data_IF_259466400429
#
_entry.id   IF_259466400429
#
_cell.length_a   1.000
_cell.length_b   1.000
_cell.length_c   1.000
_cell.angle_alpha   90.00
_cell.angle_beta   90.00
_cell.angle_gamma   90.00
#
_symmetry.space_group_name_H-M   'P 1'
#
loop_
_entity.id
_entity.type
_entity.pdbx_description
1 polymer ?
#
# COMPACT_ATOMS: atom_id res chain seq x y z
N UNK A 1 32.21 41.28 17.61
CA UNK A 1 31.28 40.52 17.16
C UNK A 1 29.93 40.26 17.39
N UNK A 2 28.99 41.50 16.66
CA UNK A 2 28.29 42.00 17.43
C UNK A 2 26.36 41.17 16.51
N UNK A 3 25.60 41.14 17.14
CA UNK A 3 24.45 40.71 16.61
C UNK A 3 24.21 41.54 15.12
N UNK A 4 24.37 42.52 14.91
CA UNK A 4 24.56 43.54 13.92
C UNK A 4 25.45 43.00 12.61
N UNK A 5 26.53 42.80 12.68
CA UNK A 5 27.44 41.91 11.98
C UNK A 5 26.36 40.72 11.31
N UNK A 6 25.82 39.59 12.19
CA UNK A 6 25.30 38.28 11.89
C UNK A 6 24.31 38.77 11.06
N UNK A 7 23.48 39.57 11.26
CA UNK A 7 22.70 40.12 10.09
C UNK A 7 22.70 40.38 8.39
N UNK A 8 23.98 41.08 8.75
CA UNK A 8 24.40 41.83 7.11
C UNK A 8 24.57 40.52 6.18
N UNK A 9 25.20 39.27 7.12
CA UNK A 9 25.66 37.95 6.28
C UNK A 9 24.46 37.40 5.91
N UNK A 10 23.12 37.76 6.35
CA UNK A 10 21.91 37.18 5.79
C UNK A 10 21.32 37.78 4.73
N UNK A 11 21.98 37.60 3.27
CA UNK A 11 21.56 37.95 1.81
C UNK A 11 20.16 37.13 1.90
N UNK A 12 19.08 37.56 2.53
CA UNK A 12 17.74 36.83 2.10
C UNK A 12 17.82 36.83 0.56
N UNK A 13 18.15 35.90 -0.38
CA UNK A 13 17.94 35.20 -1.34
C UNK A 13 16.64 34.83 -1.61
N UNK A 14 15.26 35.30 -1.43
CA UNK A 14 14.33 35.54 -1.76
C UNK A 14 13.88 34.72 -2.97
N UNK A 15 14.64 33.63 -3.35
CA UNK A 15 13.35 32.88 -4.76
C UNK A 15 12.58 33.20 -4.23
N UNK A 16 11.56 33.16 -5.90
CA UNK A 16 10.01 33.35 -5.54
C UNK A 16 9.58 31.82 -5.29
N UNK A 17 8.95 31.90 -4.55
CA UNK A 17 7.88 30.46 -4.12
C UNK A 17 7.04 30.68 -5.60
N UNK A 18 7.31 29.50 -6.26
CA UNK A 18 6.46 29.22 -7.74
C UNK A 18 5.68 28.43 -7.01
N UNK A 19 4.23 29.04 -7.60
CA UNK A 19 3.03 27.18 -6.91
C UNK A 19 3.49 26.53 -7.91
N UNK A 20 3.63 25.45 -7.09
CA UNK A 20 3.24 24.24 -7.59
C UNK A 20 2.14 23.86 -7.45
N UNK A 21 1.65 23.59 -8.14
CA UNK A 21 0.37 23.13 -8.38
C UNK A 21 0.76 21.66 -8.26
N UNK A 22 0.14 20.88 -7.70
CA UNK A 22 -0.07 19.11 -7.96
C UNK A 22 -1.16 19.35 -8.83
N UNK A 23 -0.89 18.44 -9.82
CA UNK A 23 -1.72 17.82 -10.50
C UNK A 23 -2.77 17.60 -9.93
N UNK A 24 -4.10 17.46 -9.44
CA UNK A 24 -5.01 16.62 -9.19
C UNK A 24 -5.44 16.16 -10.79
N UNK A 25 -4.94 14.46 -10.63
CA UNK A 25 -5.84 13.78 -11.54
C UNK A 25 -6.83 13.46 -11.06
N UNK A 26 -7.86 14.21 -11.66
CA UNK A 26 -9.08 13.62 -10.91
C UNK A 26 -9.97 12.26 -11.97
N UNK A 27 -9.20 10.85 -11.26
CA UNK A 27 -9.44 9.83 -12.13
C UNK A 27 -10.07 8.92 -11.25
N UNK A 28 -11.66 9.70 -10.78
CA UNK A 28 -12.53 9.22 -9.73
C UNK A 28 -13.81 8.22 -11.00
N UNK A 29 -13.09 8.48 -12.43
CA UNK A 29 -14.16 7.65 -13.66
C UNK A 29 -13.99 6.13 -13.52
N UNK A 30 -12.94 5.74 -13.26
CA UNK A 30 -12.75 4.70 -13.79
C UNK A 30 -12.55 3.76 -12.03
N UNK A 31 -12.95 2.39 -11.98
CA UNK A 31 -13.61 1.56 -11.35
C UNK A 31 -12.03 0.92 -10.56
N UNK A 32 -11.71 0.36 -9.77
CA UNK A 32 -10.90 -0.20 -9.20
C UNK A 32 -10.67 -1.52 -10.21
N UNK A 33 -11.94 -1.86 -9.98
CA UNK A 33 -12.04 -3.34 -11.39
C UNK A 33 -11.74 -3.33 -12.29
N UNK A 34 -11.95 -2.00 -13.76
CA UNK A 34 -11.12 -1.71 -14.47
C UNK A 34 -9.83 -1.46 -14.97
N UNK A 35 -9.17 -0.87 -13.76
CA UNK A 35 -8.14 -0.99 -13.59
C UNK A 35 -7.41 -2.32 -13.47
N UNK A 36 -8.25 -2.99 -12.59
CA UNK A 36 -7.42 -4.78 -12.54
C UNK A 36 -7.76 -5.23 -13.86
N UNK A 37 -8.45 -4.99 -14.50
CA UNK A 37 -8.80 -5.99 -15.87
C UNK A 37 -7.73 -5.44 -16.63
N UNK A 38 -7.23 -3.84 -17.02
CA UNK A 38 -5.74 -3.80 -17.84
C UNK A 38 -4.90 -4.59 -17.36
N UNK A 39 -4.63 -5.16 -16.85
CA UNK A 39 -3.55 -5.83 -16.27
C UNK A 39 -3.69 -7.14 -15.42
N UNK A 40 -5.22 -7.75 -16.14
CA UNK A 40 -5.74 -9.06 -15.42
C UNK A 40 -4.63 -10.24 -15.98
N UNK A 41 -3.86 -10.32 -16.47
CA UNK A 41 -2.56 -11.65 -17.28
C UNK A 41 -1.48 -11.02 -16.29
N UNK A 42 -1.26 -10.10 -15.04
CA UNK A 42 -0.66 -10.24 -14.57
C UNK A 42 -0.80 -9.79 -12.68
N UNK A 43 -2.11 -10.55 -12.69
CA UNK A 43 -2.91 -10.52 -11.46
C UNK A 43 -2.65 -12.28 -11.18
N UNK A 44 -2.43 -12.36 -9.77
CA UNK A 44 -2.37 -13.88 -9.49
C UNK A 44 -3.87 -14.29 -9.20
N UNK A 45 -4.71 -13.55 -9.64
CA UNK A 45 -6.42 -14.25 -9.68
C UNK A 45 -6.81 -13.50 -10.39
N UNK A 46 -8.33 -13.44 -10.50
CA UNK A 46 -9.56 -12.70 -11.38
C UNK A 46 -9.43 -10.97 -10.64
N UNK A 47 -9.66 -10.08 -11.75
CA UNK A 47 -9.78 -8.61 -11.43
C UNK A 47 -10.77 -8.74 -10.07
N UNK A 48 -12.32 -9.45 -10.47
CA UNK A 48 -13.44 -9.09 -9.62
C UNK A 48 -13.00 -9.95 -8.02
N UNK A 49 -11.44 -10.57 -8.13
CA UNK A 49 -11.36 -11.36 -6.56
C UNK A 49 -10.07 -10.18 -6.11
N UNK A 50 -9.45 -9.87 -6.97
CA UNK A 50 -8.54 -9.00 -6.59
C UNK A 50 -8.65 -7.87 -5.92
N UNK A 51 -10.31 -7.08 -6.26
CA UNK A 51 -11.17 -6.03 -5.95
C UNK A 51 -11.42 -6.14 -4.63
N UNK A 52 -11.88 -7.05 -4.26
CA UNK A 52 -12.49 -7.82 -2.94
C UNK A 52 -11.71 -7.77 -2.45
N UNK A 53 -10.20 -8.44 -2.47
CA UNK A 53 -9.26 -8.09 -1.27
C UNK A 53 -8.39 -7.69 -1.25
N UNK A 54 -8.36 -6.24 -2.02
CA UNK A 54 -7.89 -4.97 -1.44
C UNK A 54 -8.96 -4.36 -0.93
N UNK A 55 -10.20 -4.44 -1.44
CA UNK A 55 -11.07 -3.60 -0.40
C UNK A 55 -11.34 -4.15 1.10
N UNK A 56 -11.45 -5.39 1.30
CA UNK A 56 -11.43 -5.86 2.45
C UNK A 56 -9.90 -5.57 3.40
N UNK A 57 -8.74 -5.88 2.40
CA UNK A 57 -7.62 -5.72 3.52
C UNK A 57 -7.36 -4.15 3.65
N UNK A 58 -7.91 -2.95 2.77
CA UNK A 58 -7.65 -1.78 3.05
C UNK A 58 -8.58 -0.95 4.13
N UNK A 59 -9.83 -1.87 4.52
CA UNK A 59 -10.47 -1.74 5.72
C UNK A 59 -10.27 -2.29 6.99
N UNK A 60 -9.12 -2.61 6.82
CA UNK A 60 -7.96 -3.17 8.18
C UNK A 60 -8.14 -4.60 8.30
N UNK A 61 -8.48 -5.52 7.54
CA UNK A 61 -8.80 -6.91 7.53
C UNK A 61 -7.44 -7.72 7.47
N UNK A 62 -7.17 -8.52 7.84
CA UNK A 62 -5.97 -9.74 7.86
C UNK A 62 -5.82 -10.17 6.44
N UNK A 63 -5.00 -10.03 6.05
CA UNK A 63 -5.00 -11.26 4.66
C UNK A 63 -5.49 -12.39 4.35
N UNK A 64 -5.62 -13.01 5.17
CA UNK A 64 -6.37 -14.68 5.58
C UNK A 64 -7.56 -14.45 5.70
N UNK A 65 -8.25 -12.97 6.32
CA UNK A 65 -9.90 -12.95 6.05
C UNK A 65 -10.49 -12.30 4.93
N UNK A 66 -9.45 -11.14 4.71
CA UNK A 66 -10.10 -10.74 3.42
C UNK A 66 -9.70 -11.94 1.66
N UNK A 67 -8.57 -13.17 2.28
CA UNK A 67 -9.14 -14.07 1.29
C UNK A 67 -10.25 -14.73 1.14
N UNK A 68 -10.50 -14.87 2.73
CA UNK A 68 -11.52 -15.57 2.56
C UNK A 68 -12.74 -15.02 1.57
N UNK A 69 -13.19 -13.90 2.13
CA UNK A 69 -14.20 -12.92 2.08
C UNK A 69 -14.26 -13.11 0.20
N UNK A 70 -12.86 -12.74 -0.58
CA UNK A 70 -13.03 -12.51 -1.90
C UNK A 70 -12.85 -14.31 -2.43
N UNK A 71 -12.72 -15.35 -1.66
CA UNK A 71 -13.02 -16.51 -2.12
C UNK A 71 -11.77 -17.43 -3.27
N UNK A 72 -10.50 -16.57 -2.73
CA UNK A 72 -9.59 -16.88 -2.86
C UNK A 72 -8.35 -17.56 -1.77
N UNK A 73 -7.42 -18.43 -2.33
CA UNK A 73 -6.55 -18.91 -0.95
C UNK A 73 -6.02 -17.68 -0.52
N UNK A 74 -5.15 -17.80 0.58
CA UNK A 74 -4.01 -16.50 1.98
C UNK A 74 -3.37 -16.25 0.49
N UNK A 75 -2.07 -17.54 0.05
CA UNK A 75 -1.33 -17.28 -0.80
C UNK A 75 -1.50 -16.11 -2.07
N UNK A 76 -2.77 -16.56 -2.17
CA UNK A 76 -2.87 -15.79 -3.30
C UNK A 76 -3.02 -14.26 -3.30
N UNK A 77 -3.78 -13.91 -2.20
CA UNK A 77 -4.30 -12.67 -1.88
C UNK A 77 -2.94 -11.83 -1.16
N UNK A 78 -1.54 -12.36 -0.44
CA UNK A 78 -0.67 -12.09 0.14
C UNK A 78 0.08 -11.78 -1.56
N UNK A 79 0.56 -12.44 -2.55
CA UNK A 79 0.71 -12.20 -3.54
C UNK A 79 0.45 -11.35 -4.79
N UNK A 80 -0.90 -11.15 -4.64
CA UNK A 80 -2.11 -9.62 -5.05
C UNK A 80 -1.62 -8.51 -4.14
N UNK A 81 -1.66 -8.58 -2.87
CA UNK A 81 -1.38 -7.35 -1.92
C UNK A 81 -0.10 -6.45 -2.64
N UNK A 82 1.11 -7.59 -2.59
CA UNK A 82 2.21 -7.36 -3.08
C UNK A 82 2.62 -6.74 -4.64
N UNK A 83 1.99 -7.34 -5.51
CA UNK A 83 1.78 -6.62 -6.79
C UNK A 83 0.96 -5.30 -6.65
N UNK A 84 0.13 -4.91 -5.63
CA UNK A 84 -0.20 -3.86 -5.38
C UNK A 84 0.68 -2.92 -4.53
N UNK A 85 1.60 -3.14 -3.84
CA UNK A 85 3.15 -2.15 -3.39
C UNK A 85 2.49 -2.48 -1.61
N UNK A 86 1.47 -3.42 -1.12
CA UNK A 86 1.19 -3.20 0.51
C UNK A 86 2.33 -3.88 0.92
N UNK A 87 2.97 -3.33 1.74
CA UNK A 87 4.41 -3.24 2.95
C UNK A 87 4.10 -4.43 3.67
N UNK A 88 4.72 -5.31 3.79
CA UNK A 88 4.37 -6.51 4.92
C UNK A 88 3.62 -7.93 4.95
N UNK A 89 3.61 -8.05 3.51
CA UNK A 89 2.87 -9.53 3.21
C UNK A 89 3.85 -10.12 3.05
N UNK A 90 5.36 -10.29 3.40
CA UNK A 90 6.72 -11.28 3.55
C UNK A 90 6.40 -11.40 4.55
N UNK A 91 5.74 -12.68 5.29
CA UNK A 91 5.99 -13.68 5.98
C UNK A 91 7.40 -13.91 6.94
N UNK A 92 8.68 -13.40 6.41
CA UNK A 92 9.78 -13.39 6.42
C UNK A 92 10.79 -12.10 7.06
N UNK A 93 11.07 -12.26 7.93
CA UNK A 93 12.49 -11.35 8.52
C UNK A 93 13.36 -10.63 7.39
N UNK A 94 13.62 -9.14 7.66
CA UNK A 94 14.66 -8.71 6.68
C UNK A 94 15.87 -10.04 6.44
N UNK A 95 16.45 -10.16 7.10
CA UNK A 95 17.69 -11.15 7.31
C UNK A 95 17.33 -12.75 6.43
N UNK A 96 16.13 -13.07 7.34
CA UNK A 96 15.63 -14.19 6.37
C UNK A 96 15.76 -14.20 4.92
N UNK A 97 15.22 -12.73 4.29
CA UNK A 97 14.76 -12.27 3.32
C UNK A 97 16.37 -12.57 2.45
N UNK A 98 17.21 -12.12 3.30
CA UNK A 98 18.58 -11.82 2.82
C UNK A 98 19.17 -13.52 2.15
N UNK A 99 18.89 -14.44 2.80
CA UNK A 99 19.38 -15.90 2.68
C UNK A 99 18.20 -16.30 1.27
N UNK A 100 17.55 -16.01 1.43
CA UNK A 100 16.27 -16.57 0.50
C UNK A 100 16.86 -15.44 -1.20
N UNK A 101 17.37 -14.37 -1.13
CA UNK A 101 18.37 -13.92 -2.40
C UNK A 101 19.21 -14.58 -2.41
N UNK A 102 20.37 -14.89 -1.65
CA UNK A 102 21.56 -15.58 -1.67
C UNK A 102 21.63 -16.73 -2.29
N UNK A 103 19.94 -17.37 -2.14
CA UNK A 103 19.42 -18.83 -2.62
C UNK A 103 18.97 -18.69 -4.21
N UNK A 104 18.28 -17.84 -4.48
CA UNK A 104 17.95 -17.18 -5.59
C UNK A 104 18.91 -16.58 -6.74
N UNK A 105 20.12 -16.55 -6.53
CA UNK A 105 20.93 -16.08 -6.83
C UNK A 105 22.19 -17.24 -6.82
N UNK A 106 21.73 -18.41 -6.64
CA UNK A 106 22.78 -19.69 -6.27
C UNK A 106 23.42 -20.02 -5.28
N UNK A 107 24.46 -18.62 -4.46
CA UNK A 107 25.10 -18.86 -3.50
C UNK A 107 25.18 -19.68 -2.35
N UNK A 108 23.89 -20.45 -2.00
CA UNK A 108 23.82 -21.62 -1.63
C UNK A 108 22.40 -22.51 -2.02
N UNK A 109 22.41 -23.97 -1.41
CA UNK A 109 21.38 -24.26 -1.74
C UNK A 109 20.12 -24.24 -1.00
N UNK A 110 19.16 -24.71 -1.64
CA UNK A 110 17.68 -25.08 -1.31
C UNK A 110 17.44 -25.22 0.16
N UNK A 111 18.18 -26.67 0.60
CA UNK A 111 18.55 -27.01 1.44
C UNK A 111 18.90 -26.16 2.76
N UNK A 112 20.16 -25.55 2.15
CA UNK A 112 20.57 -24.54 3.51
C UNK A 112 20.30 -23.41 3.86
N UNK A 113 19.15 -22.97 2.58
CA UNK A 113 18.48 -21.94 2.68
C UNK A 113 17.40 -22.14 3.61
N UNK A 114 16.46 -23.23 3.29
CA UNK A 114 15.35 -23.64 4.25
C UNK A 114 16.06 -23.47 5.94
N UNK A 115 17.28 -24.22 5.87
CA UNK A 115 17.94 -24.49 7.33
C UNK A 115 17.85 -23.09 8.17
N UNK A 116 18.66 -22.14 7.61
CA UNK A 116 18.97 -20.98 7.56
C UNK A 116 17.90 -19.96 8.37
N UNK A 117 16.97 -19.80 7.49
CA UNK A 117 15.47 -19.31 7.38
C UNK A 117 14.79 -19.84 8.33
N UNK A 118 14.83 -21.36 8.89
CA UNK A 118 14.07 -21.88 9.94
C UNK A 118 12.49 -21.23 9.44
N UNK A 119 11.95 -20.99 7.80
CA UNK A 119 10.95 -21.11 7.23
C UNK A 119 10.56 -22.20 6.81
N UNK A 120 8.48 -22.19 7.13
CA UNK A 120 7.80 -23.94 6.41
C UNK A 120 8.27 -23.25 4.62
N UNK A 121 7.49 -24.21 4.36
CA UNK A 121 7.77 -24.24 2.52
C UNK A 121 6.89 -23.44 1.81
N UNK A 122 5.67 -23.29 2.33
CA UNK A 122 4.61 -22.39 1.67
C UNK A 122 4.87 -20.71 1.98
N UNK A 123 6.04 -20.51 3.47
CA UNK A 123 6.71 -18.82 3.69
C UNK A 123 7.88 -18.84 2.91
N UNK A 124 8.76 -19.51 2.08
CA UNK A 124 10.07 -19.71 1.80
C UNK A 124 9.42 -19.44 -0.03
N UNK A 125 8.16 -20.13 -0.08
CA UNK A 125 7.94 -19.79 -1.79
C UNK A 125 7.18 -18.64 -1.48
N UNK A 126 6.38 -18.11 -0.51
CA UNK A 126 5.82 -16.39 -0.88
C UNK A 126 6.83 -15.85 -0.42
N UNK A 127 8.16 -15.81 0.10
CA UNK A 127 9.18 -14.89 0.11
C UNK A 127 9.98 -15.06 -1.37
N UNK A 128 9.90 -16.29 -1.25
CA UNK A 128 10.52 -16.10 -3.15
C UNK A 128 10.17 -15.49 -4.45
N UNK A 129 8.29 -15.49 -3.82
CA UNK A 129 7.52 -15.08 -4.99
C UNK A 129 7.78 -13.25 -4.82
N UNK A 130 8.00 -12.93 -3.82
CA UNK A 130 8.10 -11.71 -3.52
C UNK A 130 9.86 -10.82 -3.63
N UNK A 131 10.80 -11.14 -3.83
CA UNK A 131 11.99 -11.23 -4.07
C UNK A 131 11.89 -11.37 -5.60
N UNK A 132 11.30 -11.69 -6.58
CA UNK A 132 11.41 -12.04 -7.65
C UNK A 132 10.06 -11.00 -8.21
N UNK A 133 9.09 -11.14 -8.01
CA UNK A 133 8.43 -10.01 -8.72
C UNK A 133 8.33 -8.63 -7.70
N UNK A 134 8.55 -7.31 -8.73
CA UNK A 134 7.75 -6.09 -7.92
C UNK A 134 6.85 -6.22 -7.39
N UNK A 135 6.89 -4.56 -7.32
CA UNK A 135 4.84 -4.29 -7.19
C UNK A 135 4.52 -3.84 -8.58
N UNK A 136 3.33 -3.33 -9.34
CA UNK A 136 3.29 -3.14 -10.60
C UNK A 136 3.28 -1.46 -10.28
N UNK A 137 3.40 -0.45 -11.00
CA UNK A 137 3.31 0.68 -10.52
C UNK A 137 1.72 1.16 -10.71
N UNK A 138 1.37 0.87 -11.80
CA UNK A 138 -0.16 0.88 -12.29
C UNK A 138 -0.80 0.67 -11.27
N UNK A 139 -0.73 -0.69 -11.04
CA UNK A 139 -1.62 -1.17 -9.58
C UNK A 139 -1.14 -0.59 -7.98
N UNK A 140 -0.22 -0.39 -8.10
CA UNK A 140 0.14 0.44 -6.81
C UNK A 140 -0.53 2.03 -6.67
N UNK A 141 -0.63 2.98 -7.91
CA UNK A 141 -1.39 3.68 -8.02
C UNK A 141 -3.17 3.66 -8.14
N UNK A 142 -3.60 2.71 -8.56
CA UNK A 142 -5.11 2.08 -8.43
C UNK A 142 -5.36 2.00 -7.06
N UNK A 143 -4.67 1.15 -6.18
CA UNK A 143 -5.14 0.83 -4.99
C UNK A 143 -4.69 1.72 -4.06
N UNK A 144 -4.11 2.75 -4.21
CA UNK A 144 -3.43 4.27 -3.61
C UNK A 144 -4.42 5.25 -3.84
N UNK A 145 -5.14 5.17 -5.18
CA UNK A 145 -6.61 6.12 -5.32
C UNK A 145 -7.60 5.63 -4.38
N UNK A 146 -8.02 4.16 -4.88
CA UNK A 146 -9.60 3.88 -4.31
C UNK A 146 -9.20 4.17 -2.92
N UNK A 147 -8.33 4.19 -2.24
CA UNK A 147 -7.91 3.83 -0.56
C UNK A 147 -8.06 5.78 -0.21
N UNK A 148 -8.13 6.31 -1.18
CA UNK A 148 -7.83 8.29 -0.44
C UNK A 148 -9.12 8.01 -1.20
N UNK A 149 -10.05 8.15 -1.79
CA UNK A 149 -11.12 8.48 -2.15
C UNK A 149 -12.05 7.95 -0.76
N UNK A 150 -11.90 6.52 -0.13
CA UNK A 150 -12.80 6.29 0.54
C UNK A 150 -12.54 6.81 1.53
N UNK A 151 -11.27 7.42 1.93
CA UNK A 151 -11.23 8.30 3.40
C UNK A 151 -11.73 9.74 3.32
N UNK A 152 -12.01 9.90 1.89
CA UNK A 152 -12.83 11.05 1.85
C UNK A 152 -14.07 10.84 2.31
N UNK A 153 -14.60 10.33 1.80
CA UNK A 153 -15.95 9.59 1.15
C UNK A 153 -16.19 9.91 2.82
N UNK A 154 -15.20 9.07 3.55
CA UNK A 154 -15.91 8.66 4.96
C UNK A 154 -15.69 10.04 6.08
N UNK A 155 -14.85 11.52 5.66
CA UNK A 155 -14.92 12.15 6.12
C UNK A 155 -16.02 13.58 5.71
N UNK A 156 -16.62 13.33 4.52
CA UNK A 156 -17.78 14.21 4.30
C UNK A 156 -19.07 13.88 4.65
N UNK A 157 -19.37 11.81 5.02
CA UNK A 157 -20.19 11.62 5.53
C UNK A 157 -20.25 11.73 7.10
N UNK A 158 -18.91 11.73 8.07
CA UNK A 158 -19.09 12.47 9.14
C UNK A 158 -19.12 13.67 9.11
N UNK A 159 -18.52 14.37 8.55
CA UNK A 159 -19.21 16.21 8.44
C UNK A 159 -20.64 16.30 8.65
N UNK A 160 -21.22 15.81 7.41
CA UNK A 160 -22.80 15.94 7.05
C UNK A 160 -23.61 15.40 8.49
N UNK A 161 -23.17 14.35 9.18
CA UNK A 161 -23.44 14.09 9.93
C UNK A 161 -23.41 14.62 11.10
N UNK A 162 -22.55 15.65 11.50
CA UNK A 162 -21.75 16.31 12.55
C UNK A 162 -22.76 17.44 12.63
N UNK A 163 -23.38 17.70 11.13
CA UNK A 163 -24.17 19.02 10.80
C UNK A 163 -25.19 18.62 11.04
N UNK A 164 -26.01 17.29 11.45
CA UNK A 164 -27.44 16.95 11.87
C UNK A 164 -27.64 16.97 12.84
N UNK A 165 -26.47 16.51 13.86
CA UNK A 165 -26.85 16.60 15.20
C UNK A 165 -26.31 17.75 15.55
N UNK A 166 -27.34 18.55 16.33
CA UNK A 166 -27.18 19.68 17.52
C UNK A 166 -26.02 18.96 18.46
N UNK A 167 -25.16 19.91 18.44
CA UNK A 167 -24.50 20.00 19.34
C UNK A 167 -24.90 20.17 20.87
N UNK A 168 -24.29 19.49 22.03
CA UNK A 168 -24.64 19.20 23.38
C UNK A 168 -24.59 20.68 24.08
N UNK A 169 -23.60 21.85 23.34
CA UNK A 169 -23.45 22.97 23.59
C UNK A 169 -24.24 23.80 23.00
N UNK A 170 -25.03 23.53 21.92
CA UNK A 170 -26.88 24.37 21.60
C UNK A 170 -27.47 23.87 22.38
N UNK A 171 -27.69 22.98 23.34
CA UNK A 171 -28.95 22.86 24.66
C UNK A 171 -28.36 23.41 25.80
N UNK A 172 -27.69 25.04 25.74
CA UNK A 172 -28.35 25.53 27.13
C UNK A 172 -28.96 26.82 26.88
N UNK A 173 -29.86 26.28 27.92
CA UNK A 173 -31.79 27.38 28.06
C UNK A 173 -31.04 27.92 29.34
#
# INVERSE_FOLDING_TARGET
MGLSEIAAALETTTTEQRSRCVPTVDDTDVSLRERFEAHADALPCAPAAAERVVEAHGSGTSVGASARDAGVAPVTAAKLLHRCGEAGVTPLAPEARRIVRDWIDGRISRADALALTGAEPSEFALATYVETHDPIDPLVEAVEGALADRTDAAVAKRDSLAETMSSVTDMQF
#
